data_IF_284253965565
#
_entry.id   IF_284253965565
#
_cell.length_a   1.000
_cell.length_b   1.000
_cell.length_c   1.000
_cell.angle_alpha   90.00
_cell.angle_beta   90.00
_cell.angle_gamma   90.00
#
_symmetry.space_group_name_H-M   'P 1'
#
loop_
_entity.id
_entity.type
_entity.pdbx_description
1 polymer ?
#
# COMPACT_ATOMS: atom_id res chain seq x y z
N UNK A 1 -3.90 -17.86 4.15
CA UNK A 1 -3.82 -18.13 2.44
C UNK A 1 -3.20 -19.61 2.51
N UNK A 2 -1.56 -19.14 2.90
CA UNK A 2 -0.36 -20.46 2.74
C UNK A 2 -0.76 -21.59 4.06
N UNK A 3 -1.05 -20.92 5.14
CA UNK A 3 -1.18 -21.73 6.43
C UNK A 3 -2.65 -22.97 6.51
N UNK A 4 -2.71 -24.28 6.86
CA UNK A 4 -3.95 -24.73 7.59
C UNK A 4 -3.65 -25.86 6.43
N UNK A 5 -4.79 -26.82 6.41
CA UNK A 5 -5.26 -28.23 5.41
C UNK A 5 -4.70 -27.10 3.98
N UNK A 6 -5.17 -28.63 3.06
CA UNK A 6 -4.49 -28.25 2.01
C UNK A 6 -6.08 -28.13 1.50
N UNK A 7 -6.77 -27.24 0.20
CA UNK A 7 -8.24 -27.46 -0.13
C UNK A 7 -7.92 -28.87 -1.06
N UNK A 8 -8.69 -29.37 -0.60
CA UNK A 8 -9.17 -30.48 -2.06
C UNK A 8 -8.75 -29.83 -3.36
N UNK A 9 -9.60 -29.18 -3.85
CA UNK A 9 -9.24 -28.10 -5.28
C UNK A 9 -7.76 -28.02 -5.74
N UNK A 10 -7.27 -27.41 -4.66
CA UNK A 10 -5.23 -26.95 -4.67
C UNK A 10 -4.74 -28.20 -4.98
N UNK A 11 -4.66 -29.32 -4.85
CA UNK A 11 -4.21 -30.19 -4.76
C UNK A 11 -3.03 -30.67 -5.83
N UNK A 12 -4.19 -30.94 -6.93
CA UNK A 12 -3.24 -30.72 -8.24
C UNK A 12 -2.76 -29.37 -9.20
N UNK A 13 -2.54 -28.42 -8.31
CA UNK A 13 -2.17 -27.09 -9.14
C UNK A 13 -0.99 -26.78 -8.55
N UNK A 14 0.03 -26.69 -10.15
CA UNK A 14 1.48 -26.91 -10.80
C UNK A 14 1.91 -25.37 -9.89
N UNK A 15 2.90 -25.39 -9.94
CA UNK A 15 3.98 -24.27 -9.94
C UNK A 15 3.76 -23.61 -10.98
N UNK A 16 4.03 -22.20 -10.45
CA UNK A 16 3.64 -21.18 -11.35
C UNK A 16 4.87 -21.12 -12.88
N UNK A 17 4.85 -20.57 -13.95
CA UNK A 17 5.83 -20.72 -14.93
C UNK A 17 7.24 -19.83 -14.63
N UNK A 18 8.06 -19.91 -15.16
CA UNK A 18 9.09 -19.21 -14.99
C UNK A 18 9.64 -17.60 -15.03
N UNK A 19 8.54 -17.48 -16.28
CA UNK A 19 7.92 -15.64 -16.36
C UNK A 19 7.17 -15.58 -15.33
N UNK A 20 6.34 -16.13 -14.40
CA UNK A 20 5.94 -15.56 -13.55
C UNK A 20 6.62 -15.67 -12.04
N UNK A 21 7.43 -16.17 -11.78
CA UNK A 21 8.48 -16.55 -10.76
C UNK A 21 9.72 -15.82 -11.13
N UNK A 22 10.35 -15.09 -12.17
CA UNK A 22 11.55 -14.42 -12.62
C UNK A 22 11.16 -12.71 -11.89
N UNK A 23 10.00 -12.21 -12.04
CA UNK A 23 9.97 -10.91 -10.96
C UNK A 23 9.77 -10.64 -9.59
N UNK A 24 9.46 -11.80 -9.02
CA UNK A 24 9.76 -11.90 -7.66
C UNK A 24 11.43 -12.44 -7.24
N UNK A 25 11.60 -13.09 -7.89
CA UNK A 25 13.14 -13.61 -7.63
C UNK A 25 14.02 -12.05 -7.77
N UNK A 26 13.74 -11.75 -8.76
CA UNK A 26 14.50 -10.63 -8.54
C UNK A 26 14.61 -9.57 -7.65
N UNK A 27 13.29 -9.12 -7.56
CA UNK A 27 13.03 -8.52 -6.24
C UNK A 27 13.27 -9.38 -4.89
N UNK A 28 13.12 -10.46 -4.43
CA UNK A 28 14.00 -10.99 -3.23
C UNK A 28 15.39 -10.56 -3.50
N UNK A 29 15.80 -10.57 -4.68
CA UNK A 29 17.45 -10.82 -4.19
C UNK A 29 17.56 -9.00 -4.19
N UNK A 30 17.18 -8.37 -4.75
CA UNK A 30 17.03 -6.77 -4.99
C UNK A 30 16.82 -6.55 -3.18
N UNK A 31 15.59 -6.88 -2.71
CA UNK A 31 15.56 -6.62 -1.38
C UNK A 31 16.68 -6.99 -0.18
N UNK A 32 17.09 -7.83 -0.29
CA UNK A 32 18.37 -8.83 0.27
C UNK A 32 19.48 -8.21 0.42
N UNK A 33 19.96 -7.12 -1.00
CA UNK A 33 21.08 -6.82 -1.31
C UNK A 33 21.15 -5.57 -0.74
N UNK A 34 19.74 -4.75 -0.65
CA UNK A 34 19.62 -3.28 -0.42
C UNK A 34 19.40 -3.51 0.97
N UNK A 35 18.71 -4.32 1.71
CA UNK A 35 18.50 -4.35 3.15
C UNK A 35 19.74 -4.60 3.68
N UNK A 36 20.82 -5.14 3.37
CA UNK A 36 22.23 -5.63 3.76
C UNK A 36 23.08 -4.61 3.36
N UNK A 37 22.95 -4.27 2.39
CA UNK A 37 23.98 -2.75 2.20
C UNK A 37 23.55 -1.50 1.93
N UNK A 38 23.24 -1.00 2.72
CA UNK A 38 21.61 0.12 2.83
C UNK A 38 22.47 1.31 2.11
N UNK A 39 24.24 1.45 2.24
CA UNK A 39 24.75 2.62 1.53
C UNK A 39 25.03 2.78 0.06
N UNK A 40 24.46 1.12 -0.62
CA UNK A 40 24.40 1.85 -1.88
C UNK A 40 22.98 2.54 -2.35
N UNK A 41 21.74 2.23 -1.96
CA UNK A 41 20.82 2.84 -2.47
C UNK A 41 20.71 4.38 -1.93
N UNK A 42 21.29 4.29 -1.03
CA UNK A 42 21.29 5.95 -0.23
C UNK A 42 22.05 6.93 -0.90
N UNK A 43 23.58 6.36 -0.89
CA UNK A 43 24.57 6.77 -1.50
C UNK A 43 23.74 7.71 -2.90
N UNK A 44 23.76 6.40 -3.47
CA UNK A 44 24.03 6.66 -5.42
C UNK A 44 22.48 7.04 -5.86
N UNK A 45 21.36 6.57 -5.28
CA UNK A 45 19.88 6.93 -5.93
C UNK A 45 19.45 8.56 -5.13
N UNK A 46 19.20 7.57 -3.71
CA UNK A 46 17.93 8.35 -3.18
C UNK A 46 18.62 9.94 -2.73
N UNK A 47 20.00 9.83 -2.20
CA UNK A 47 20.36 11.42 -1.62
C UNK A 47 20.82 12.40 -3.02
N UNK A 48 21.02 11.74 -4.77
CA UNK A 48 21.54 12.55 -5.89
C UNK A 48 19.69 13.17 -6.04
N UNK A 49 19.25 12.48 -5.99
CA UNK A 49 17.44 12.68 -6.19
C UNK A 49 17.04 13.45 -5.66
N UNK A 50 17.55 13.63 -4.55
CA UNK A 50 16.74 14.42 -3.25
C UNK A 50 16.89 15.98 -3.30
N UNK A 51 18.27 15.83 -3.41
CA UNK A 51 19.26 17.25 -3.62
C UNK A 51 18.89 17.85 -5.56
N UNK A 52 18.49 17.07 -6.31
CA UNK A 52 17.62 17.35 -7.35
C UNK A 52 16.44 17.98 -7.14
N UNK A 53 15.56 17.50 -6.22
CA UNK A 53 13.91 18.02 -5.99
C UNK A 53 14.61 19.24 -4.95
N UNK A 54 15.09 19.41 -4.01
CA UNK A 54 15.57 20.28 -3.19
C UNK A 54 16.64 20.53 -2.51
N UNK A 55 17.36 21.46 -3.23
CA UNK A 55 18.37 21.50 -2.91
C UNK A 55 18.85 21.66 -1.65
N UNK A 56 19.92 21.29 -0.97
CA UNK A 56 20.31 21.84 0.44
C UNK A 56 19.98 20.64 1.58
N UNK A 57 18.46 19.93 1.44
CA UNK A 57 17.90 19.03 1.75
C UNK A 57 19.16 18.31 3.39
N UNK A 58 20.46 18.03 2.69
CA UNK A 58 21.57 16.97 3.34
C UNK A 58 21.90 18.22 4.72
N UNK A 59 21.99 19.65 4.31
CA UNK A 59 22.35 20.89 5.19
C UNK A 59 20.77 20.83 6.58
N UNK A 60 19.58 20.34 6.25
CA UNK A 60 18.46 20.22 7.12
C UNK A 60 18.51 18.89 7.77
N UNK A 61 19.18 17.48 7.66
CA UNK A 61 19.85 16.64 8.35
C UNK A 61 19.93 16.93 9.74
N UNK A 62 20.01 16.18 10.49
CA UNK A 62 20.41 16.16 11.85
C UNK A 62 22.35 16.06 11.95
N UNK A 63 22.95 16.85 12.45
CA UNK A 63 24.08 16.68 12.77
C UNK A 63 25.10 15.75 12.82
N UNK A 64 25.60 14.70 11.97
CA UNK A 64 26.44 13.11 12.39
C UNK A 64 25.73 12.39 11.20
N UNK A 65 24.92 12.46 10.31
CA UNK A 65 24.05 11.53 9.62
C UNK A 65 25.07 11.17 8.80
N UNK A 66 25.48 9.97 8.90
CA UNK A 66 26.08 9.23 7.59
C UNK A 66 25.33 7.98 7.46
N UNK A 67 25.91 8.00 6.07
CA UNK A 67 25.35 6.47 5.13
C UNK A 67 26.37 5.46 4.57
N UNK A 68 26.87 4.76 5.85
CA UNK A 68 28.28 4.12 5.51
C UNK A 68 27.69 2.32 4.30
N UNK A 69 28.29 1.88 4.12
CA UNK A 69 28.22 0.90 3.11
C UNK A 69 27.11 -0.44 4.24
N UNK A 70 27.62 -0.68 5.35
CA UNK A 70 26.76 -1.36 6.33
C UNK A 70 26.19 -0.32 7.63
N UNK A 71 25.90 0.83 7.73
CA UNK A 71 25.84 1.08 8.92
C UNK A 71 25.10 2.21 8.51
N UNK A 72 24.43 2.88 8.89
CA UNK A 72 23.20 4.16 9.20
C UNK A 72 23.59 5.11 10.10
N UNK A 73 23.99 6.31 10.38
CA UNK A 73 23.97 7.20 11.34
C UNK A 73 22.99 8.22 10.48
N UNK A 74 21.35 8.21 12.15
CA UNK A 74 20.69 9.76 11.35
C UNK A 74 21.06 10.24 12.99
N UNK A 75 21.82 11.55 13.50
CA UNK A 75 21.80 11.81 14.97
C UNK A 75 22.19 11.34 15.85
N UNK A 76 21.27 11.00 17.11
CA UNK A 76 22.62 9.67 17.65
C UNK A 76 21.61 8.35 17.29
N UNK A 77 20.96 8.27 16.04
CA UNK A 77 20.58 7.12 16.22
C UNK A 77 21.41 6.12 15.35
N UNK A 78 22.09 4.75 15.59
CA UNK A 78 22.82 4.11 15.04
C UNK A 78 22.27 2.53 14.85
N UNK A 79 22.41 2.66 13.11
CA UNK A 79 21.71 1.32 12.76
C UNK A 79 22.78 0.63 12.20
N UNK A 80 23.24 -0.31 12.93
CA UNK A 80 24.87 -1.90 12.69
C UNK A 80 24.22 -2.91 11.55
N UNK A 81 23.70 -2.87 10.22
CA UNK A 81 23.45 -4.13 9.66
C UNK A 81 24.27 -5.44 9.91
N UNK A 82 25.59 -4.84 9.45
CA UNK A 82 26.53 -5.87 9.68
C UNK A 82 26.30 -6.77 10.87
N UNK A 83 26.50 -5.87 11.72
CA UNK A 83 26.23 -7.10 13.49
C UNK A 83 25.08 -8.11 13.16
N UNK A 84 23.69 -6.80 12.95
CA UNK A 84 22.47 -7.83 13.04
C UNK A 84 22.27 -8.61 11.88
N UNK A 85 23.08 -8.23 10.71
CA UNK A 85 23.02 -9.88 9.86
C UNK A 85 23.62 -11.23 10.32
N UNK A 86 24.70 -11.02 10.93
CA UNK A 86 25.45 -11.88 11.23
C UNK A 86 24.81 -12.32 12.89
N UNK A 87 24.21 -11.69 13.77
CA UNK A 87 23.17 -12.48 14.79
C UNK A 87 22.17 -13.26 14.18
N UNK A 88 21.67 -12.46 13.45
CA UNK A 88 20.71 -13.38 12.20
C UNK A 88 20.86 -14.85 12.18
N UNK A 89 21.74 -14.57 11.40
CA UNK A 89 22.79 -15.89 10.99
C UNK A 89 22.59 -16.67 12.17
N UNK A 90 23.18 -16.16 13.29
CA UNK A 90 23.84 -17.52 14.60
C UNK A 90 22.60 -18.25 15.19
N UNK A 91 21.29 -17.06 15.38
CA UNK A 91 20.13 -17.65 15.55
C UNK A 91 19.26 -18.85 14.88
N UNK A 92 19.50 -18.49 13.18
CA UNK A 92 19.39 -19.43 12.62
C UNK A 92 19.98 -20.81 12.26
N UNK A 93 21.42 -20.82 12.89
CA UNK A 93 21.89 -21.90 13.00
C UNK A 93 21.85 -22.49 14.64
N UNK A 94 21.58 -21.91 15.37
CA UNK A 94 21.17 -22.41 16.70
C UNK A 94 19.89 -23.01 16.38
N UNK A 95 18.32 -22.38 15.65
CA UNK A 95 17.51 -23.46 15.86
C UNK A 95 17.48 -23.93 15.05
N UNK A 96 18.29 -24.33 13.52
CA UNK A 96 18.50 -25.56 13.37
C UNK A 96 19.37 -26.31 13.80
N UNK A 97 20.10 -26.03 14.85
CA UNK A 97 21.09 -27.03 15.73
C UNK A 97 19.44 -27.66 16.54
N UNK A 98 19.12 -27.10 17.09
CA UNK A 98 18.06 -27.28 18.04
C UNK A 98 16.82 -28.31 17.76
N UNK A 99 16.67 -27.71 16.06
CA UNK A 99 15.81 -28.76 15.27
C UNK A 99 16.21 -30.12 14.98
N UNK A 100 17.33 -29.90 14.80
CA UNK A 100 17.56 -30.94 14.76
C UNK A 100 18.11 -32.81 15.23
N UNK A 101 18.39 -32.02 16.24
CA UNK A 101 18.65 -32.40 17.61
C UNK A 101 17.43 -33.13 17.70
N UNK A 102 16.00 -32.50 17.69
CA UNK A 102 14.91 -32.65 17.92
C UNK A 102 14.00 -33.38 17.07
N UNK A 103 14.58 -33.72 15.87
CA UNK A 103 14.36 -34.58 15.21
C UNK A 103 14.82 -36.16 15.27
N UNK A 104 15.65 -36.10 16.22
CA UNK A 104 16.59 -37.28 16.87
C UNK A 104 15.46 -37.95 17.30
N UNK A 105 14.30 -37.10 18.14
CA UNK A 105 12.97 -37.76 18.47
C UNK A 105 11.98 -38.34 17.60
N UNK A 106 11.42 -39.35 17.68
CA UNK A 106 10.45 -39.49 16.19
C UNK A 106 9.09 -38.91 16.36
N UNK A 107 9.06 -37.84 15.58
CA UNK A 107 7.87 -37.01 15.66
C UNK A 107 6.86 -37.46 14.75
N UNK A 108 5.49 -37.95 15.38
CA UNK A 108 4.54 -38.34 14.81
C UNK A 108 3.64 -37.48 14.35
N UNK A 109 3.61 -37.28 12.68
CA UNK A 109 2.73 -36.41 12.23
C UNK A 109 1.41 -36.33 12.75
N UNK A 110 0.23 -36.34 13.23
CA UNK A 110 -0.95 -35.95 13.70
C UNK A 110 -1.62 -35.26 12.24
N UNK A 111 -3.13 -36.10 12.02
CA UNK A 111 -3.69 -34.89 11.16
C UNK A 111 -4.33 -33.93 12.16
N UNK A 112 -4.54 -32.61 11.69
CA UNK A 112 -5.54 -31.51 12.39
C UNK A 112 -6.56 -32.01 12.91
N UNK A 113 -7.07 -31.68 14.03
CA UNK A 113 -7.84 -31.69 14.80
C UNK A 113 -8.64 -30.65 15.74
N UNK A 114 -9.78 -30.62 15.51
CA UNK A 114 -10.61 -29.59 16.96
C UNK A 114 -11.00 -29.96 17.90
N UNK A 115 -11.08 -29.87 19.32
CA UNK A 115 -12.17 -31.08 19.87
C UNK A 115 -11.82 -32.33 20.02
N UNK A 116 -10.86 -32.73 19.23
CA UNK A 116 -10.63 -34.14 19.37
C UNK A 116 -11.01 -35.06 17.99
N UNK A 117 -11.70 -33.96 17.12
CA UNK A 117 -12.57 -34.43 16.01
C UNK A 117 -11.42 -34.41 14.43
N UNK A 118 -11.32 -35.45 14.06
CA UNK A 118 -10.64 -35.33 12.90
C UNK A 118 -11.10 -34.79 11.44
N UNK A 119 -10.54 -34.07 10.86
CA UNK A 119 -11.21 -33.82 9.08
C UNK A 119 -11.95 -35.36 9.00
N UNK A 120 -13.21 -35.12 8.38
CA UNK A 120 -14.16 -35.60 7.20
C UNK A 120 -14.56 -36.49 8.43
N UNK A 121 -14.77 -36.79 9.60
CA UNK A 121 -15.55 -37.03 10.55
C UNK A 121 -16.82 -36.42 10.99
N UNK A 122 -17.82 -37.41 11.33
CA UNK A 122 -19.29 -36.84 11.51
C UNK A 122 -19.18 -36.13 12.80
N UNK A 123 -19.74 -35.20 13.45
CA UNK A 123 -19.64 -34.62 14.65
C UNK A 123 -20.91 -33.72 14.90
N UNK A 124 -22.06 -34.40 15.07
CA UNK A 124 -23.14 -34.06 15.34
C UNK A 124 -24.45 -34.38 13.89
N UNK A 125 -24.56 -33.50 13.11
CA UNK A 125 -25.51 -33.11 11.82
C UNK A 125 -24.14 -32.84 10.73
N UNK A 126 -23.34 -32.38 10.95
CA UNK A 126 -22.27 -32.06 9.83
C UNK A 126 -20.94 -32.95 9.97
N UNK A 127 -20.72 -32.88 8.64
CA UNK A 127 -19.69 -33.41 8.32
C UNK A 127 -18.56 -32.18 8.47
N UNK A 128 -16.60 -32.73 9.03
CA UNK A 128 -16.53 -31.65 9.69
C UNK A 128 -14.80 -31.81 8.12
N UNK A 129 -15.68 -30.75 7.26
CA UNK A 129 -15.07 -30.42 6.19
C UNK A 129 -13.71 -29.91 6.19
N UNK A 130 -12.24 -30.39 5.94
CA UNK A 130 -11.16 -29.24 5.77
C UNK A 130 -11.41 -28.07 5.81
N UNK A 131 -12.12 -27.68 4.69
CA UNK A 131 -13.05 -26.23 4.83
C UNK A 131 -13.65 -25.44 6.02
N UNK A 132 -14.11 -26.77 7.06
CA UNK A 132 -14.83 -25.88 7.81
C UNK A 132 -13.89 -26.10 9.43
N UNK A 133 -12.48 -26.41 9.10
CA UNK A 133 -11.18 -26.05 10.15
C UNK A 133 -10.79 -24.88 9.43
N UNK A 134 -11.11 -24.73 8.64
CA UNK A 134 -9.92 -23.62 7.74
C UNK A 134 -10.09 -22.51 8.56
N UNK A 135 -9.00 -21.95 9.22
CA UNK A 135 -9.71 -20.03 9.44
C UNK A 135 -9.69 -19.15 8.46
N UNK A 136 -11.07 -18.97 8.37
CA UNK A 136 -11.31 -18.08 7.28
C UNK A 136 -10.50 -16.18 7.36
N UNK A 137 -9.29 -16.21 6.53
CA UNK A 137 -8.43 -15.26 7.46
C UNK A 137 -9.73 -13.43 6.84
N UNK A 138 -10.34 -13.83 6.49
CA UNK A 138 -11.43 -12.97 6.55
C UNK A 138 -12.45 -12.43 7.66
N UNK A 139 -12.66 -14.03 8.40
CA UNK A 139 -13.34 -13.94 9.53
C UNK A 139 -12.62 -13.41 11.17
N UNK A 140 -11.00 -13.21 10.88
CA UNK A 140 -9.95 -12.28 11.99
C UNK A 140 -10.79 -11.25 12.28
N UNK A 141 -10.73 -10.62 11.14
CA UNK A 141 -11.13 -8.99 11.30
C UNK A 141 -12.30 -8.61 11.49
N UNK A 142 -13.11 -9.68 12.10
CA UNK A 142 -14.71 -9.60 12.32
C UNK A 142 -14.57 -8.89 13.92
N UNK A 143 -13.45 -9.54 14.42
CA UNK A 143 -13.22 -9.45 15.95
C UNK A 143 -13.06 -7.66 15.69
N UNK A 144 -11.70 -7.37 14.91
CA UNK A 144 -11.38 -6.17 15.31
C UNK A 144 -12.48 -4.84 14.83
N UNK A 145 -13.32 -5.72 13.86
CA UNK A 145 -14.30 -4.23 13.10
C UNK A 145 -15.16 -4.42 14.64
N UNK A 146 -15.75 -5.21 15.23
CA UNK A 146 -16.31 -5.04 16.47
C UNK A 146 -15.70 -4.60 17.48
N UNK A 147 -14.10 -3.78 17.72
CA UNK A 147 -13.99 -3.27 18.71
C UNK A 147 -15.01 -1.76 18.90
N UNK A 148 -14.89 -1.49 19.81
CA UNK A 148 -15.91 -0.26 20.90
C UNK A 148 -15.50 0.93 19.34
N UNK A 149 -14.36 1.55 19.05
CA UNK A 149 -13.60 2.78 18.45
C UNK A 149 -14.03 2.46 16.78
N UNK A 150 -13.43 1.01 16.58
CA UNK A 150 -13.30 0.73 15.14
C UNK A 150 -15.24 0.87 14.68
N UNK A 151 -16.05 0.06 15.21
CA UNK A 151 -17.19 -0.43 15.45
C UNK A 151 -18.15 0.98 14.91
N UNK A 152 -17.69 2.40 15.85
CA UNK A 152 -18.55 3.16 16.12
C UNK A 152 -17.86 4.05 14.29
N UNK A 153 -16.71 3.82 14.15
CA UNK A 153 -16.13 4.94 13.25
C UNK A 153 -16.15 3.86 11.57
N UNK A 154 -16.27 2.81 11.43
CA UNK A 154 -15.92 1.80 10.31
C UNK A 154 -17.17 1.79 9.40
N UNK A 155 -18.56 1.60 10.42
CA UNK A 155 -19.91 2.04 9.17
C UNK A 155 -19.84 3.42 7.96
N UNK A 156 -19.40 4.39 9.16
CA UNK A 156 -19.41 5.94 8.42
C UNK A 156 -18.35 5.90 7.18
N UNK A 157 -17.62 5.20 7.18
CA UNK A 157 -16.49 5.12 6.16
C UNK A 157 -17.47 4.12 5.03
N UNK A 158 -17.79 3.32 5.69
CA UNK A 158 -18.32 2.26 4.41
C UNK A 158 -19.39 3.04 3.70
N UNK A 159 -20.42 3.97 4.40
CA UNK A 159 -21.57 4.59 4.13
C UNK A 159 -20.25 5.86 3.34
N UNK A 160 -19.26 5.98 2.25
CA UNK A 160 -18.31 7.09 1.94
C UNK A 160 -18.48 8.34 2.66
N UNK A 161 -18.33 8.37 4.14
CA UNK A 161 -18.23 9.43 5.23
C UNK A 161 -17.00 10.58 4.95
N UNK A 162 -15.66 9.47 4.47
CA UNK A 162 -14.08 9.87 3.99
C UNK A 162 -14.46 9.69 2.61
N UNK A 163 -15.21 10.42 1.76
CA UNK A 163 -14.63 10.01 0.69
C UNK A 163 -15.07 11.62 0.21
N UNK A 164 -13.38 12.23 -0.05
CA UNK A 164 -13.78 13.89 -0.88
C UNK A 164 -14.29 13.80 -1.94
N UNK A 165 -14.41 12.41 -2.91
CA UNK A 165 -14.39 12.91 -4.12
C UNK A 165 -16.24 13.12 -3.69
N UNK A 166 -16.78 12.26 -3.02
CA UNK A 166 -18.45 12.17 -2.83
C UNK A 166 -18.92 14.06 -3.00
N UNK A 167 -17.59 14.47 -1.72
CA UNK A 167 -18.28 15.51 -1.39
C UNK A 167 -17.97 17.09 -2.78
N UNK A 168 -16.87 16.84 -2.99
CA UNK A 168 -16.11 17.54 -4.16
C UNK A 168 -17.11 17.51 -5.37
N UNK A 169 -17.55 16.49 -5.81
CA UNK A 169 -18.74 16.09 -6.75
C UNK A 169 -20.10 16.64 -6.34
N UNK A 170 -20.80 16.77 -5.20
CA UNK A 170 -21.89 17.26 -4.53
C UNK A 170 -21.79 18.89 -4.86
N UNK A 171 -20.59 19.34 -4.02
CA UNK A 171 -20.77 21.17 -3.98
C UNK A 171 -20.06 21.01 -5.24
N UNK A 172 -19.75 20.65 -6.49
CA UNK A 172 -19.09 21.13 -8.06
C UNK A 172 -21.20 20.79 -8.32
N UNK A 173 -21.33 19.44 -8.25
CA UNK A 173 -22.89 19.53 -8.92
C UNK A 173 -23.27 21.05 -8.46
N UNK A 174 -23.64 21.16 -7.51
CA UNK A 174 -24.99 22.59 -7.12
C UNK A 174 -24.05 23.44 -7.32
N UNK A 175 -22.45 24.11 -7.16
CA UNK A 175 -21.92 25.60 -7.34
C UNK A 175 -21.64 25.37 -8.78
N UNK A 176 -21.18 24.75 -9.58
CA UNK A 176 -21.32 24.85 -10.85
C UNK A 176 -21.89 24.50 -12.09
N UNK A 177 -22.39 22.90 -11.62
CA UNK A 177 -23.13 22.30 -13.06
C UNK A 177 -24.97 22.70 -12.94
N UNK A 178 -25.14 22.54 -11.69
CA UNK A 178 -26.66 23.36 -12.37
C UNK A 178 -26.84 24.80 -12.30
N UNK A 179 -25.98 25.86 -11.99
CA UNK A 179 -26.21 27.58 -12.36
C UNK A 179 -25.82 27.48 -14.03
N UNK A 180 -24.57 26.37 -14.42
CA UNK A 180 -24.32 26.79 -16.01
C UNK A 180 -25.16 25.99 -16.78
N UNK A 181 -26.10 24.78 -16.30
CA UNK A 181 -27.22 24.31 -16.72
C UNK A 181 -28.40 24.89 -17.05
N UNK A 182 -28.52 26.33 -16.18
CA UNK A 182 -29.63 26.89 -15.65
C UNK A 182 -29.57 28.23 -16.81
N UNK A 183 -27.96 28.85 -17.13
CA UNK A 183 -27.67 29.73 -18.13
C UNK A 183 -27.95 29.44 -19.68
N UNK A 184 -28.34 27.46 -19.74
CA UNK A 184 -28.53 27.21 -21.21
C UNK A 184 -29.94 26.80 -21.26
N UNK A 185 -30.54 28.14 -22.00
CA UNK A 185 -31.86 27.89 -21.69
C UNK A 185 -32.44 27.85 -23.42
N UNK A 186 -31.36 26.92 -24.10
CA UNK A 186 -31.65 26.86 -25.18
C UNK A 186 -32.08 27.92 -26.23
N UNK A 187 -32.65 29.02 -25.88
CA UNK A 187 -32.91 29.90 -26.43
C UNK A 187 -32.03 30.81 -27.87
N UNK A 188 -32.13 30.42 -29.05
CA UNK A 188 -31.03 31.27 -29.99
C UNK A 188 -30.37 32.67 -29.50
N UNK A 189 -31.60 33.38 -29.31
CA UNK A 189 -31.46 34.81 -29.09
C UNK A 189 -30.29 34.71 -27.68
N UNK A 190 -30.61 34.03 -26.62
CA UNK A 190 -29.95 34.22 -25.35
C UNK A 190 -28.46 34.10 -25.61
N UNK A 191 -27.73 32.67 -26.94
CA UNK A 191 -26.55 32.38 -26.73
C UNK A 191 -25.93 33.45 -27.77
N UNK A 192 -26.56 34.46 -28.70
CA UNK A 192 -26.18 35.49 -28.95
C UNK A 192 -26.19 36.96 -28.73
N UNK A 193 -26.82 36.69 -27.51
CA UNK A 193 -26.43 38.13 -26.31
C UNK A 193 -24.89 37.34 -25.71
N UNK A 194 -25.05 36.23 -25.63
CA UNK A 194 -23.65 35.94 -24.79
C UNK A 194 -22.79 35.81 -25.76
N UNK A 195 -22.40 35.38 -26.88
CA UNK A 195 -21.41 35.73 -27.97
C UNK A 195 -21.00 37.30 -28.15
N UNK A 196 -21.87 37.97 -28.21
CA UNK A 196 -22.08 39.62 -28.16
C UNK A 196 -20.76 39.90 -27.20
N UNK A 197 -21.46 40.17 -25.95
CA UNK A 197 -20.98 40.12 -24.89
C UNK A 197 -19.50 39.56 -24.57
N UNK A 198 -19.04 37.98 -25.16
CA UNK A 198 -17.81 37.66 -25.20
C UNK A 198 -17.08 38.28 -25.98
N UNK A 199 -17.12 39.02 -27.03
CA UNK A 199 -16.72 39.60 -27.94
C UNK A 199 -16.25 41.21 -27.67
N UNK A 200 -16.95 41.66 -27.23
CA UNK A 200 -16.87 42.92 -26.64
C UNK A 200 -15.64 42.95 -25.31
N UNK A 201 -16.04 42.28 -24.26
CA UNK A 201 -14.96 41.44 -23.60
C UNK A 201 -13.29 41.18 -24.16
N UNK A 202 -13.93 40.59 -25.00
CA UNK A 202 -11.77 40.16 -26.09
C UNK A 202 -11.87 41.31 -26.38
N UNK A 203 -12.57 42.54 -27.11
CA UNK A 203 -11.67 43.71 -27.32
C UNK A 203 -11.22 44.06 -26.65
N UNK A 204 -12.05 44.58 -25.28
CA UNK A 204 -11.76 45.45 -24.34
C UNK A 204 -10.36 44.87 -23.29
N UNK A 205 -9.68 43.84 -23.30
CA UNK A 205 -9.15 42.78 -23.14
C UNK A 205 -8.00 43.37 -24.03
N UNK A 206 -8.07 43.05 -25.21
CA UNK A 206 -7.02 43.16 -26.60
C UNK A 206 -6.39 44.80 -26.35
N UNK A 207 -7.76 45.83 -26.17
CA UNK A 207 -7.28 47.20 -26.40
C UNK A 207 -6.26 47.24 -25.24
N UNK A 208 -6.59 46.94 -23.90
CA UNK A 208 -6.36 47.26 -22.33
C UNK A 208 -4.20 46.58 -22.76
N UNK A 209 -4.52 45.43 -23.58
CA UNK A 209 -3.36 44.65 -23.30
C UNK A 209 -2.50 45.13 -24.41
N UNK A 210 -2.87 45.79 -25.72
CA UNK A 210 -2.30 46.63 -26.55
C UNK A 210 -1.38 47.91 -26.39
N UNK A 211 -2.52 48.74 -25.61
CA UNK A 211 -1.73 50.03 -24.71
C UNK A 211 -0.78 49.68 -23.63
N UNK A 212 -0.92 48.59 -23.15
CA UNK A 212 0.21 48.59 -21.92
C UNK A 212 1.29 47.93 -22.69
N UNK A 213 1.53 47.45 -23.88
CA UNK A 213 2.62 47.11 -24.70
C UNK A 213 3.32 48.71 -25.53
N UNK A 214 2.45 49.70 -25.91
CA UNK A 214 2.87 50.75 -26.48
C UNK A 214 3.53 51.82 -25.01
N UNK A 215 2.85 51.51 -23.92
CA UNK A 215 3.19 52.67 -22.67
C UNK A 215 4.80 52.22 -22.17
N UNK A 216 4.81 50.49 -22.77
CA UNK A 216 6.12 50.23 -21.84
C UNK A 216 7.35 50.76 -22.93
#
# INVERSE_FOLDING_TARGET
IYMGPLAPELKDVKAPSFALSFPPFILALLCILFGIVPGIPLNKLLIPALNAISPGIMNAMPSGTQFNLFSINIGSSFWQVGIGVILLFLGVIVAWLYYSAGKAFKSRKSPAFIGGIEPETLAGYHTFTNEAMRVPGTGFYNTLKELPILKAILPDAEYGAFDPYRYVSKIGEALFVKPLKLLHSGILSSYLTWAIIGLVFIMIYLRMFYLSMIVK
#
